data_IF_747398875062
#
_entry.id   IF_747398875062
#
_cell.length_a   1.000
_cell.length_b   1.000
_cell.length_c   1.000
_cell.angle_alpha   90.00
_cell.angle_beta   90.00
_cell.angle_gamma   90.00
#
_symmetry.space_group_name_H-M   'P 1'
#
loop_
_entity.id
_entity.type
_entity.pdbx_description
1 polymer ?
#
# COMPACT_ATOMS: atom_id res chain seq x y z
N UNK A 1 36.95 29.31 -47.83
CA UNK A 1 37.70 28.76 -48.92
C UNK A 1 39.32 29.63 -48.06
N UNK A 2 39.89 28.57 -48.49
CA UNK A 2 41.38 28.14 -47.61
C UNK A 2 41.44 27.90 -46.52
N UNK A 3 41.96 26.53 -47.74
CA UNK A 3 43.34 25.00 -47.01
C UNK A 3 44.77 26.00 -46.80
N UNK A 4 44.84 25.71 -45.32
CA UNK A 4 46.73 25.45 -45.29
C UNK A 4 46.88 24.28 -44.47
N UNK A 5 47.69 23.07 -44.88
CA UNK A 5 48.44 22.21 -44.44
C UNK A 5 49.32 23.43 -43.35
N UNK A 6 49.87 22.37 -42.21
CA UNK A 6 50.90 21.96 -41.48
C UNK A 6 51.41 20.94 -40.39
N UNK A 7 51.94 19.99 -41.28
CA UNK A 7 52.27 18.71 -40.26
C UNK A 7 53.79 19.54 -39.73
N UNK A 8 53.75 18.76 -38.22
CA UNK A 8 55.58 19.12 -37.30
C UNK A 8 55.14 18.06 -36.39
N UNK A 9 55.75 16.95 -36.70
CA UNK A 9 56.22 16.07 -35.69
C UNK A 9 57.17 16.37 -34.77
N UNK A 10 56.96 15.92 -33.58
CA UNK A 10 58.34 16.05 -32.31
C UNK A 10 58.24 14.88 -31.61
N UNK A 11 58.85 13.84 -31.87
CA UNK A 11 59.40 12.74 -31.42
C UNK A 11 60.30 13.24 -29.80
N UNK A 12 59.75 12.65 -28.92
CA UNK A 12 60.32 13.56 -27.75
C UNK A 12 60.58 12.35 -27.31
N UNK A 13 62.26 11.39 -27.52
CA UNK A 13 62.61 10.23 -26.29
C UNK A 13 62.42 10.59 -25.39
N UNK A 14 61.24 9.84 -24.11
CA UNK A 14 62.09 9.92 -22.91
C UNK A 14 62.38 8.71 -22.62
N UNK A 15 63.53 8.73 -22.06
CA UNK A 15 64.34 7.13 -21.53
C UNK A 15 64.01 7.20 -20.15
N UNK A 16 63.29 6.56 -19.57
CA UNK A 16 62.93 6.11 -18.34
C UNK A 16 64.12 4.41 -17.78
N UNK A 17 64.54 4.97 -16.83
CA UNK A 17 65.02 3.82 -16.18
C UNK A 17 64.67 2.10 -16.17
N UNK A 18 65.41 1.40 -16.48
CA UNK A 18 64.93 0.15 -15.82
C UNK A 18 65.17 -0.37 -14.72
N UNK A 19 64.07 0.13 -13.37
CA UNK A 19 63.98 -0.44 -11.90
C UNK A 19 63.69 -2.27 -12.42
N UNK A 20 64.37 -2.75 -12.37
CA UNK A 20 64.45 -4.42 -12.20
C UNK A 20 63.42 -4.81 -11.09
N UNK A 21 61.93 -4.26 -10.94
CA UNK A 21 61.60 -5.35 -9.92
C UNK A 21 61.00 -6.66 -10.14
N UNK A 22 62.08 -7.58 -8.92
CA UNK A 22 62.22 -8.98 -8.79
C UNK A 22 60.53 -9.09 -8.20
N UNK A 23 59.62 -9.52 -9.40
CA UNK A 23 58.44 -9.78 -9.60
C UNK A 23 58.87 -11.31 -9.03
N UNK A 24 58.58 -11.85 -7.60
CA UNK A 24 58.05 -13.27 -7.00
C UNK A 24 56.85 -13.42 -7.41
N UNK A 25 56.99 -14.69 -8.22
CA UNK A 25 55.54 -15.39 -8.78
C UNK A 25 54.64 -15.12 -7.84
N UNK A 26 53.22 -13.85 -7.91
CA UNK A 26 52.55 -13.85 -6.77
C UNK A 26 51.52 -15.08 -6.83
N UNK A 27 51.71 -16.25 -6.00
CA UNK A 27 50.91 -17.79 -5.50
C UNK A 27 49.45 -17.15 -5.98
N UNK A 28 49.07 -17.91 -7.13
CA UNK A 28 47.72 -18.03 -7.55
C UNK A 28 46.72 -18.10 -6.03
N UNK A 29 45.71 -16.69 -5.95
CA UNK A 29 44.53 -16.99 -4.97
C UNK A 29 44.16 -18.18 -5.15
N UNK A 30 44.17 -18.65 -3.67
CA UNK A 30 42.91 -19.60 -3.42
C UNK A 30 41.55 -19.04 -4.40
N UNK A 31 40.91 -19.86 -5.51
CA UNK A 31 39.51 -19.37 -5.78
C UNK A 31 38.45 -19.64 -5.20
N UNK A 32 37.74 -18.53 -4.23
CA UNK A 32 37.03 -18.54 -3.72
C UNK A 32 36.05 -19.78 -3.79
N UNK A 33 35.87 -20.94 -2.79
CA UNK A 33 34.75 -21.56 -2.85
C UNK A 33 33.36 -21.05 -3.68
N UNK A 34 32.86 -21.68 -4.83
CA UNK A 34 32.08 -21.43 -5.41
C UNK A 34 30.77 -21.86 -3.97
N UNK A 35 30.04 -20.55 -3.44
CA UNK A 35 29.15 -20.54 -2.83
C UNK A 35 28.11 -21.82 -3.29
N UNK A 36 27.57 -21.85 -3.14
CA UNK A 36 26.00 -22.84 -3.62
C UNK A 36 24.91 -21.40 -3.72
N UNK A 37 24.40 -21.83 -4.65
CA UNK A 37 23.26 -20.58 -5.25
C UNK A 37 22.23 -20.54 -4.07
N UNK A 38 21.82 -19.93 -3.61
CA UNK A 38 20.91 -19.92 -2.26
C UNK A 38 19.68 -20.62 -2.77
N UNK A 39 19.17 -21.27 -1.68
CA UNK A 39 17.36 -22.27 -2.19
C UNK A 39 16.39 -21.19 -2.27
N UNK A 40 15.39 -21.54 -2.78
CA UNK A 40 14.15 -20.30 -2.80
C UNK A 40 13.89 -19.94 -1.54
N UNK A 41 13.81 -21.13 -0.14
CA UNK A 41 13.00 -21.01 0.90
C UNK A 41 14.04 -19.69 1.68
N UNK A 42 15.75 -19.95 1.67
CA UNK A 42 16.95 -18.94 1.92
C UNK A 42 16.14 -17.34 0.91
N UNK A 43 15.95 -17.54 -0.04
CA UNK A 43 15.74 -16.12 -0.75
C UNK A 43 14.37 -15.74 -0.19
N UNK A 44 13.44 -16.59 -0.03
CA UNK A 44 12.15 -15.94 0.54
C UNK A 44 12.32 -15.43 1.82
N UNK A 45 12.98 -15.82 2.42
CA UNK A 45 13.29 -15.20 4.05
C UNK A 45 13.61 -14.06 4.36
N UNK A 46 15.04 -13.92 3.30
CA UNK A 46 15.28 -12.37 2.78
C UNK A 46 14.71 -11.89 2.67
N UNK A 47 13.47 -12.09 1.70
CA UNK A 47 12.61 -10.91 1.29
C UNK A 47 11.30 -10.67 2.03
N UNK A 48 11.23 -11.93 3.04
CA UNK A 48 9.78 -11.80 4.19
C UNK A 48 10.50 -10.74 5.15
N UNK A 49 12.30 -10.51 5.73
CA UNK A 49 12.52 -9.65 6.69
C UNK A 49 11.29 -8.55 6.04
N UNK A 50 11.67 -7.80 4.95
CA UNK A 50 10.65 -6.89 4.92
C UNK A 50 9.49 -6.57 4.32
N UNK A 51 8.73 -7.52 5.09
CA UNK A 51 7.58 -7.71 5.57
C UNK A 51 7.11 -7.56 6.74
N UNK A 52 7.69 -7.52 7.71
CA UNK A 52 7.73 -7.58 9.28
C UNK A 52 6.70 -6.18 9.34
N UNK A 53 6.89 -5.16 8.73
CA UNK A 53 6.21 -3.87 9.38
C UNK A 53 4.63 -4.10 8.63
N UNK A 54 4.75 -4.46 7.66
CA UNK A 54 2.78 -4.96 7.06
C UNK A 54 2.15 -5.85 8.16
N UNK A 55 3.02 -6.87 8.95
CA UNK A 55 2.64 -8.10 9.60
C UNK A 55 2.29 -7.48 11.21
N UNK A 56 2.62 -6.71 11.55
CA UNK A 56 2.80 -5.72 12.48
C UNK A 56 1.55 -5.06 12.27
N UNK A 57 1.62 -4.02 11.17
CA UNK A 57 -0.09 -3.21 10.84
C UNK A 57 -0.99 -4.07 10.93
N UNK A 58 -1.38 -4.72 10.57
CA UNK A 58 -2.48 -6.38 10.64
C UNK A 58 -3.27 -5.78 11.95
N UNK A 59 -2.58 -6.24 13.00
CA UNK A 59 -2.85 -6.61 14.19
C UNK A 59 -3.07 -5.09 15.15
N UNK A 60 -2.46 -4.41 14.62
CA UNK A 60 -2.50 -3.20 15.46
C UNK A 60 -3.60 -2.22 15.58
N UNK A 61 -4.25 -1.55 14.45
CA UNK A 61 -5.71 -0.74 14.39
C UNK A 61 -5.72 -0.70 12.91
N UNK A 62 -6.58 0.41 12.51
CA UNK A 62 -7.32 0.68 11.23
C UNK A 62 -6.58 2.19 11.35
N UNK A 63 -5.35 2.34 11.71
CA UNK A 63 -4.59 3.73 11.49
C UNK A 63 -4.23 3.93 10.17
N UNK A 64 -4.13 5.48 9.49
CA UNK A 64 -3.34 5.21 8.23
C UNK A 64 -1.81 5.30 8.82
N UNK A 65 -1.49 4.52 7.81
CA UNK A 65 0.10 3.74 7.83
C UNK A 65 1.06 5.17 7.11
N UNK A 66 1.96 5.41 8.11
CA UNK A 66 2.85 6.15 7.59
C UNK A 66 3.67 6.23 6.21
N UNK A 67 3.92 7.53 5.56
CA UNK A 67 4.64 6.96 4.29
C UNK A 67 6.09 6.46 3.98
N UNK A 68 6.68 6.57 5.41
CA UNK A 68 7.77 5.78 5.53
C UNK A 68 7.74 4.61 5.85
N UNK A 69 6.64 3.86 6.88
CA UNK A 69 6.22 2.49 6.83
C UNK A 69 6.10 1.67 5.59
N UNK A 70 4.78 2.41 4.30
CA UNK A 70 4.76 2.15 3.28
C UNK A 70 5.20 1.64 2.46
N UNK A 71 6.62 3.44 2.49
CA UNK A 71 7.70 2.92 1.58
C UNK A 71 8.92 2.27 2.07
N UNK A 72 8.91 1.72 3.13
CA UNK A 72 10.07 1.04 3.47
C UNK A 72 9.56 -0.82 3.15
N UNK A 73 8.13 -1.24 3.02
CA UNK A 73 8.10 -2.28 2.44
C UNK A 73 7.92 -2.21 1.07
N UNK A 74 7.51 -1.12 0.16
CA UNK A 74 7.35 -1.68 -1.07
C UNK A 74 8.57 -1.51 -1.56
N UNK A 75 9.52 -0.79 -1.23
CA UNK A 75 10.61 -0.50 -1.66
C UNK A 75 11.86 -2.04 -1.15
N UNK A 76 11.45 -2.84 -0.25
CA UNK A 76 12.41 -3.90 0.25
C UNK A 76 11.48 -4.78 -1.02
N UNK A 77 9.71 -5.10 -1.04
CA UNK A 77 9.70 -5.71 -1.77
C UNK A 77 10.21 -5.40 -3.70
N UNK A 78 9.89 -4.27 -4.20
CA UNK A 78 11.04 -3.89 -5.14
C UNK A 78 12.60 -4.64 -5.43
N UNK A 79 13.40 -4.00 -4.47
CA UNK A 79 14.87 -4.60 -4.46
C UNK A 79 14.78 -6.22 -4.40
N UNK A 80 14.05 -6.95 -3.35
CA UNK A 80 13.84 -8.21 -3.40
C UNK A 80 13.32 -9.16 -4.71
N UNK A 81 12.41 -8.82 -5.46
CA UNK A 81 12.00 -9.17 -6.87
C UNK A 81 13.54 -8.77 -7.59
N UNK A 82 13.66 -7.91 -7.89
CA UNK A 82 14.50 -6.97 -8.73
C UNK A 82 15.94 -7.80 -8.59
N UNK A 83 16.46 -8.22 -7.29
CA UNK A 83 17.27 -8.89 -7.49
C UNK A 83 17.68 -10.25 -7.89
N UNK A 84 16.24 -10.93 -7.39
CA UNK A 84 15.64 -12.84 -7.48
C UNK A 84 15.05 -13.02 -9.06
N UNK A 85 14.62 -12.41 -9.64
CA UNK A 85 13.21 -12.49 -10.23
C UNK A 85 14.08 -13.07 -11.84
N UNK A 86 15.15 -13.00 -12.16
CA UNK A 86 16.15 -13.74 -13.11
C UNK A 86 16.59 -15.13 -12.43
N UNK A 87 16.50 -15.70 -11.70
CA UNK A 87 16.89 -16.66 -11.07
C UNK A 87 15.75 -18.13 -10.90
N UNK A 88 15.74 -19.14 -11.55
CA UNK A 88 14.86 -20.53 -11.05
C UNK A 88 14.47 -20.53 -9.61
N UNK A 89 15.34 -20.25 -8.77
CA UNK A 89 14.74 -20.39 -7.12
C UNK A 89 14.37 -18.84 -6.81
N UNK A 90 15.13 -17.82 -7.54
CA UNK A 90 13.90 -16.60 -7.06
C UNK A 90 12.97 -16.38 -7.51
N UNK A 91 11.97 -16.75 -9.00
CA UNK A 91 10.84 -17.09 -9.26
C UNK A 91 9.86 -18.10 -8.54
N UNK A 92 10.27 -19.27 -7.56
CA UNK A 92 10.17 -20.43 -6.75
C UNK A 92 10.23 -19.45 -5.47
N UNK A 93 10.70 -18.62 -5.02
CA UNK A 93 10.75 -17.76 -4.14
C UNK A 93 9.87 -16.62 -3.94
N UNK A 94 9.75 -15.94 -5.06
CA UNK A 94 8.73 -14.99 -4.88
C UNK A 94 6.96 -15.36 -5.12
N UNK A 95 6.71 -16.96 -5.79
CA UNK A 95 5.77 -17.38 -5.53
C UNK A 95 5.43 -17.84 -4.21
N UNK A 96 6.16 -17.74 -3.02
CA UNK A 96 5.74 -18.47 -1.68
C UNK A 96 5.79 -16.80 -1.04
N UNK A 97 6.47 -15.54 -1.63
CA UNK A 97 6.04 -14.61 -0.72
C UNK A 97 4.85 -14.38 -1.73
N UNK A 98 4.33 -14.53 -2.44
CA UNK A 98 3.21 -13.69 -3.17
C UNK A 98 1.58 -14.33 -2.42
N UNK A 99 2.14 -16.00 -2.09
CA UNK A 99 1.66 -16.83 -0.94
C UNK A 99 1.25 -15.98 0.76
N UNK A 100 2.60 -15.28 1.11
CA UNK A 100 2.64 -14.81 2.03
C UNK A 100 1.79 -13.32 2.32
N UNK A 101 1.99 -12.54 1.06
CA UNK A 101 1.29 -11.77 0.97
C UNK A 101 -0.22 -11.61 0.64
N UNK A 102 -0.90 -12.84 0.03
CA UNK A 102 -2.00 -12.89 0.69
C UNK A 102 -2.92 -13.49 1.64
N UNK A 103 -1.84 -14.01 1.82
CA UNK A 103 -2.25 -14.38 3.50
C UNK A 103 -2.26 -13.29 4.46
N UNK A 104 -1.31 -11.89 4.29
CA UNK A 104 -1.43 -10.74 4.86
C UNK A 104 -2.81 -9.95 4.58
N UNK A 105 -3.02 -9.81 3.17
CA UNK A 105 -4.27 -9.36 2.76
C UNK A 105 -5.77 -9.67 2.87
N UNK A 106 -5.71 -10.97 3.23
CA UNK A 106 -6.68 -11.99 4.23
C UNK A 106 -6.82 -11.54 5.86
N UNK A 107 -5.65 -11.60 6.09
CA UNK A 107 -5.38 -11.41 7.31
C UNK A 107 -6.07 -9.58 7.87
N UNK A 108 -5.59 -8.51 7.01
CA UNK A 108 -6.12 -7.49 7.01
C UNK A 108 -8.24 -7.06 6.48
N UNK A 109 -8.07 -8.02 5.49
CA UNK A 109 -9.68 -7.66 5.64
C UNK A 109 -10.21 -8.78 6.61
N UNK A 110 -9.92 -9.75 7.46
CA UNK A 110 -10.29 -9.89 8.32
C UNK A 110 -10.76 -9.22 9.34
N UNK A 111 -9.71 -8.15 9.53
CA UNK A 111 -9.33 -7.37 10.95
C UNK A 111 -9.76 -5.98 10.78
N UNK A 112 -10.37 -5.96 9.03
CA UNK A 112 -11.18 -4.76 9.08
C UNK A 112 -10.13 -3.85 8.77
N UNK A 113 -8.90 -3.83 8.66
CA UNK A 113 -7.95 -2.26 8.84
C UNK A 113 -7.52 -2.14 7.52
N UNK A 114 -8.52 -1.67 6.78
CA UNK A 114 -8.21 -1.11 5.33
C UNK A 114 -7.31 -0.12 4.52
N UNK A 115 -6.23 0.05 5.77
CA UNK A 115 -5.19 1.02 5.20
C UNK A 115 -4.39 0.20 5.07
N UNK A 116 -4.43 -1.20 5.84
CA UNK A 116 -3.54 -2.73 5.38
C UNK A 116 -3.41 -3.26 4.48
N UNK A 117 -5.11 -3.60 3.94
CA UNK A 117 -5.46 -3.96 2.88
C UNK A 117 -4.85 -3.23 1.82
N UNK A 118 -4.92 -1.90 1.31
CA UNK A 118 -4.29 -1.49 0.59
C UNK A 118 -2.95 -1.66 0.09
N UNK A 119 -2.00 -1.03 1.15
CA UNK A 119 -0.54 -1.58 1.54
C UNK A 119 -0.42 -3.08 1.29
N UNK A 120 -1.41 -4.04 1.31
CA UNK A 120 -1.18 -5.70 1.38
C UNK A 120 -1.26 -5.78 -0.20
N UNK A 121 -2.20 -5.09 -1.03
CA UNK A 121 -2.82 -4.71 -3.01
C UNK A 121 -1.46 -4.64 -3.19
N UNK A 122 -1.44 -2.82 -2.63
CA UNK A 122 0.27 -2.61 -3.49
C UNK A 122 1.43 -3.82 -3.25
N UNK A 123 1.71 -4.35 -2.65
CA UNK A 123 3.07 -5.60 -1.59
C UNK A 123 2.64 -6.47 -3.10
N UNK A 124 1.61 -6.79 -3.14
CA UNK A 124 1.21 -8.33 -3.61
C UNK A 124 1.32 -7.65 -5.53
N UNK A 125 0.79 -6.69 -6.18
CA UNK A 125 1.07 -6.33 -7.46
C UNK A 125 2.33 -6.15 -7.86
N UNK A 126 3.91 -5.50 -6.52
CA UNK A 126 4.85 -5.61 -7.23
C UNK A 126 5.26 -7.15 -7.96
N UNK A 127 5.17 -7.68 -7.36
CA UNK A 127 5.26 -9.19 -7.59
C UNK A 127 4.34 -10.16 -8.40
N UNK A 128 2.94 -9.75 -8.51
CA UNK A 128 2.02 -10.34 -9.51
C UNK A 128 0.85 -9.04 -10.07
N UNK A 129 1.36 -8.58 -11.12
CA UNK A 129 1.09 -7.13 -11.49
C UNK A 129 0.04 -7.67 -12.38
N UNK A 130 -1.49 -6.86 -12.69
CA UNK A 130 -2.36 -7.49 -13.25
C UNK A 130 -3.49 -8.10 -12.49
N UNK A 131 -2.91 -8.85 -10.94
CA UNK A 131 -3.99 -8.93 -9.99
C UNK A 131 -5.23 -8.68 -9.80
N UNK A 132 -6.69 -8.91 -10.70
CA UNK A 132 -7.81 -8.55 -10.34
C UNK A 132 -8.31 -8.87 -9.09
N UNK A 133 -8.04 -9.43 -8.18
CA UNK A 133 -8.35 -9.54 -6.67
C UNK A 133 -7.90 -8.47 -6.20
N UNK A 134 -6.84 -8.07 -6.35
CA UNK A 134 -5.78 -6.93 -5.86
C UNK A 134 -6.82 -5.52 -6.06
N UNK A 135 -6.50 -5.22 -7.10
CA UNK A 135 -7.99 -4.37 -7.75
C UNK A 135 -9.37 -4.07 -7.25
N UNK A 136 -9.85 -5.29 -7.26
CA UNK A 136 -11.39 -5.07 -6.33
C UNK A 136 -10.87 -4.83 -5.04
N UNK A 137 -9.96 -5.96 -4.21
CA UNK A 137 -9.97 -5.81 -3.06
C UNK A 137 -9.29 -3.52 -2.75
N UNK A 138 -8.91 -3.48 -3.60
CA UNK A 138 -8.08 -1.84 -3.27
C UNK A 138 -9.27 -0.87 -3.68
N UNK A 139 -10.60 -1.36 -4.09
CA UNK A 139 -11.45 -0.42 -4.45
C UNK A 139 -12.35 -0.52 -3.01
N UNK A 140 -12.83 -1.55 -2.63
CA UNK A 140 -13.19 -1.83 -1.34
C UNK A 140 -12.86 -1.23 -0.09
N UNK A 141 -11.28 -1.41 -0.09
CA UNK A 141 -10.98 -0.96 1.03
C UNK A 141 -11.02 0.81 0.95
N UNK A 142 -10.80 1.26 -0.44
CA UNK A 142 -10.93 2.86 -0.53
C UNK A 142 -12.25 3.31 0.00
N UNK A 143 -13.28 3.04 -1.04
CA UNK A 143 -14.34 3.23 -0.37
C UNK A 143 -14.79 3.16 1.58
N UNK A 144 -14.30 1.92 2.16
CA UNK A 144 -14.32 2.40 3.72
C UNK A 144 -13.52 3.13 4.49
N UNK A 145 -12.16 3.21 3.58
CA UNK A 145 -12.01 4.66 4.40
C UNK A 145 -12.31 6.14 4.01
N UNK A 146 -13.06 6.15 3.07
CA UNK A 146 -13.49 7.26 2.85
C UNK A 146 -15.34 7.33 3.55
N UNK A 147 -15.69 5.87 4.09
CA UNK A 147 -17.16 6.33 4.43
C UNK A 147 -17.22 7.17 5.34
N UNK A 148 -17.62 8.12 5.00
CA UNK A 148 -18.23 9.54 5.82
C UNK A 148 -19.32 8.47 7.21
N UNK A 149 -18.31 9.50 7.88
CA UNK A 149 -18.61 9.28 10.13
C UNK A 149 -19.74 10.05 10.39
N UNK A 150 -21.06 9.12 10.56
CA UNK A 150 -22.40 10.33 10.98
C UNK A 150 -22.51 9.85 12.40
N UNK A 151 -22.70 11.08 12.83
CA UNK A 151 -23.18 11.13 14.63
C UNK A 151 -24.65 12.20 14.73
N UNK A 152 -25.76 11.61 14.90
CA UNK A 152 -26.99 11.85 15.32
C UNK A 152 -26.85 13.29 16.26
N UNK A 153 -27.38 14.65 15.70
CA UNK A 153 -27.33 15.41 16.95
C UNK A 153 -29.03 15.31 17.39
N UNK A 154 -29.98 15.34 17.06
CA UNK A 154 -31.55 15.29 17.28
C UNK A 154 -31.91 15.08 16.24
N UNK A 155 -33.69 14.84 16.81
CA UNK A 155 -34.39 14.83 15.67
C UNK A 155 -35.73 16.21 16.46
N UNK A 156 -36.28 16.27 14.98
CA UNK A 156 -37.65 17.30 15.20
C UNK A 156 -38.76 17.10 14.69
N UNK A 157 -39.80 17.02 14.32
CA UNK A 157 -40.70 16.66 14.04
C UNK A 157 -41.78 17.78 13.66
N UNK A 158 -41.69 18.71 12.78
CA UNK A 158 -42.55 19.70 11.96
C UNK A 158 -44.05 18.95 12.12
N UNK A 159 -44.69 20.14 13.20
CA UNK A 159 -45.98 20.09 13.55
C UNK A 159 -46.83 20.38 12.68
N UNK A 160 -46.75 21.11 11.18
CA UNK A 160 -47.84 21.34 10.38
C UNK A 160 -47.54 19.81 9.05
N UNK A 161 -46.63 19.61 9.03
CA UNK A 161 -46.38 18.06 8.02
C UNK A 161 -46.56 16.94 8.74
N UNK A 162 -46.32 16.79 9.85
CA UNK A 162 -45.99 15.95 10.80
C UNK A 162 -44.81 14.95 10.02
N UNK A 163 -43.74 15.53 9.74
CA UNK A 163 -42.33 14.98 8.75
C UNK A 163 -41.20 15.39 10.10
N UNK A 164 -40.54 14.29 10.18
CA UNK A 164 -39.21 13.89 11.41
C UNK A 164 -37.86 14.17 10.25
N UNK A 165 -37.49 15.24 10.76
CA UNK A 165 -36.14 15.70 10.45
C UNK A 165 -35.15 15.07 11.48
N UNK A 166 -34.24 14.62 10.93
CA UNK A 166 -33.11 14.10 11.83
C UNK A 166 -32.05 15.37 11.48
N UNK A 167 -31.20 15.70 12.59
CA UNK A 167 -30.02 16.80 12.35
C UNK A 167 -28.60 15.70 12.58
N UNK A 168 -28.08 15.75 11.72
CA UNK A 168 -26.52 14.99 11.52
C UNK A 168 -25.55 15.90 11.50
N UNK A 169 -24.37 15.19 12.19
CA UNK A 169 -23.19 15.94 11.98
C UNK A 169 -22.32 14.79 11.24
N UNK A 170 -21.77 15.13 9.79
CA UNK A 170 -21.30 14.22 9.21
C UNK A 170 -19.94 14.48 8.42
N UNK A 171 -19.27 13.63 9.48
CA UNK A 171 -17.43 13.75 9.33
C UNK A 171 -17.15 13.55 7.55
N UNK A 172 -16.68 13.95 7.15
CA UNK A 172 -16.31 13.64 5.47
C UNK A 172 -14.35 13.11 5.52
N UNK A 173 -14.10 11.99 5.75
CA UNK A 173 -12.71 11.41 5.92
C UNK A 173 -11.72 12.09 5.00
N UNK A 174 -12.06 12.75 3.61
CA UNK A 174 -11.46 12.84 1.98
C UNK A 174 -11.05 14.20 2.37
N UNK A 175 -11.97 15.34 3.07
CA UNK A 175 -11.67 16.74 3.41
C UNK A 175 -11.62 17.18 4.70
N UNK A 176 -11.74 15.74 5.69
CA UNK A 176 -11.53 16.07 6.93
C UNK A 176 -11.93 17.11 7.24
N UNK A 177 -13.13 17.52 6.91
CA UNK A 177 -14.70 18.32 7.78
C UNK A 177 -15.56 17.56 8.13
N UNK A 178 -15.96 18.54 9.35
CA UNK A 178 -17.67 17.63 9.45
C UNK A 178 -18.01 18.91 9.31
N UNK A 179 -19.35 18.36 8.39
CA UNK A 179 -20.69 19.29 7.53
C UNK A 179 -22.15 18.86 8.89
N UNK A 180 -22.68 19.69 8.83
CA UNK A 180 -24.23 19.60 9.69
C UNK A 180 -25.08 19.90 8.57
N UNK A 181 -25.92 18.55 8.64
CA UNK A 181 -27.08 18.29 7.51
C UNK A 181 -28.02 18.30 8.44
N UNK A 182 -29.08 18.41 7.76
CA UNK A 182 -30.61 18.41 8.20
C UNK A 182 -31.50 17.14 7.34
N UNK A 183 -31.71 15.92 7.32
CA UNK A 183 -32.07 15.33 6.30
C UNK A 183 -33.17 14.01 7.12
N UNK A 184 -34.52 13.94 6.02
CA UNK A 184 -35.58 13.48 6.37
C UNK A 184 -35.53 11.90 5.20
N UNK A 185 -36.32 11.11 6.44
CA UNK A 185 -36.44 9.49 5.56
C UNK A 185 -36.79 9.46 3.57
N UNK A 186 -35.65 8.61 2.91
CA UNK A 186 -35.20 8.85 2.02
C UNK A 186 -34.30 9.49 1.09
N UNK A 187 -34.28 10.62 1.47
CA UNK A 187 -33.23 11.76 1.25
C UNK A 187 -31.70 10.82 1.52
N UNK A 188 -30.82 11.17 0.39
CA UNK A 188 -29.81 11.26 -0.62
C UNK A 188 -28.69 12.62 -0.14
N UNK A 189 -27.52 12.63 0.86
CA UNK A 189 -26.60 13.30 1.15
C UNK A 189 -25.20 12.80 1.24
N UNK A 190 -24.14 13.43 0.65
CA UNK A 190 -22.77 12.87 0.97
C UNK A 190 -22.84 11.16 0.52
N UNK A 191 -23.53 10.65 -0.10
CA UNK A 191 -22.71 9.27 -0.89
C UNK A 191 -23.70 8.45 0.01
N UNK A 192 -24.48 8.71 0.77
CA UNK A 192 -25.40 8.26 2.18
C UNK A 192 -27.04 8.57 1.78
N UNK A 193 -27.94 7.84 1.97
CA UNK A 193 -29.17 7.73 2.30
C UNK A 193 -29.83 7.62 3.84
N UNK A 194 -30.66 8.12 4.24
CA UNK A 194 -30.93 7.86 5.12
C UNK A 194 -32.45 7.32 4.56
N UNK A 195 -32.46 5.29 5.18
CA UNK A 195 -33.49 4.49 5.50
C UNK A 195 -34.71 4.91 5.87
N UNK A 196 -34.70 5.08 7.23
CA UNK A 196 -35.86 4.84 8.35
C UNK A 196 -35.10 5.37 9.71
N UNK A 197 -35.50 5.76 10.50
CA UNK A 197 -35.73 6.26 11.70
C UNK A 197 -35.79 5.57 12.64
N UNK A 198 -35.37 4.74 13.33
CA UNK A 198 -35.55 3.51 14.03
C UNK A 198 -36.26 4.45 15.80
N UNK A 199 -37.32 3.55 15.92
CA UNK A 199 -37.84 3.21 17.66
C UNK A 199 -38.09 4.94 18.16
N UNK A 200 -39.12 5.15 17.46
CA UNK A 200 -39.44 7.13 18.21
C UNK A 200 -38.04 7.55 18.77
N UNK A 201 -37.14 7.85 17.76
CA UNK A 201 -36.52 8.66 17.20
C UNK A 201 -35.03 8.19 18.28
N UNK A 202 -35.36 7.10 18.36
CA UNK A 202 -33.92 6.27 19.15
C UNK A 202 -32.49 6.06 18.44
N UNK A 203 -32.97 6.12 17.19
CA UNK A 203 -31.19 6.20 16.07
C UNK A 203 -32.11 6.19 14.44
N UNK A 204 -30.97 5.61 13.70
CA UNK A 204 -31.34 5.98 12.01
C UNK A 204 -30.45 4.91 11.79
N UNK A 205 -31.60 4.15 10.42
CA UNK A 205 -31.12 3.44 9.62
C UNK A 205 -30.22 4.22 8.11
N UNK A 206 -29.11 4.10 7.92
CA UNK A 206 -28.26 4.52 7.12
C UNK A 206 -27.95 3.26 5.89
N UNK A 207 -27.97 4.01 4.55
CA UNK A 207 -27.34 3.29 3.62
C UNK A 207 -26.15 4.08 2.81
N UNK A 208 -25.20 3.03 2.70
CA UNK A 208 -23.93 3.83 1.51
C UNK A 208 -24.56 3.07 0.29
N UNK A 209 -24.44 4.29 -0.50
CA UNK A 209 -25.56 4.63 -1.75
C UNK A 209 -24.28 3.52 -2.76
N UNK A 210 -23.27 3.67 -2.79
CA UNK A 210 -22.42 2.94 -3.63
C UNK A 210 -22.31 1.70 -3.65
N UNK A 211 -22.15 0.73 -2.27
CA UNK A 211 -22.02 -0.55 -1.57
C UNK A 211 -23.37 -0.97 -1.39
N UNK A 212 -24.32 -0.35 -1.55
CA UNK A 212 -25.50 -0.80 -0.47
C UNK A 212 -26.26 -1.41 0.08
N UNK A 213 -24.68 -0.78 1.25
CA UNK A 213 -25.14 -1.78 2.70
C UNK A 213 -25.78 -0.94 3.78
N UNK A 214 -26.17 -1.71 4.32
CA UNK A 214 -26.61 -0.55 5.17
C UNK A 214 -26.25 -0.76 6.93
N UNK A 215 -26.45 0.25 7.59
CA UNK A 215 -25.98 0.32 8.86
C UNK A 215 -26.80 0.74 9.74
N UNK A 216 -27.08 1.11 11.22
CA UNK A 216 -27.74 1.33 12.03
C UNK A 216 -26.64 2.35 12.83
N UNK A 217 -27.12 3.50 13.62
CA UNK A 217 -26.42 4.29 14.41
C UNK A 217 -27.70 4.73 15.39
N UNK A 218 -27.40 4.31 16.85
CA UNK A 218 -28.28 4.76 17.53
C UNK A 218 -27.79 5.86 18.05
N UNK A 219 -28.93 6.53 18.92
CA UNK A 219 -28.90 8.06 19.65
C UNK A 219 -28.14 7.68 20.77
N UNK A 220 -27.17 8.68 21.38
CA UNK A 220 -26.21 8.00 22.67
C UNK A 220 -26.85 9.84 22.86
N UNK A 221 -27.45 9.85 23.84
CA UNK A 221 -27.75 10.72 24.56
C UNK A 221 -26.71 11.68 25.72
#
# INVERSE_FOLDING_TARGET
>A
MNRTLALLVAVAVCATPLTGCDRKPKKPKPVPPVQAPPTPQEIAAEIRASLRPLTALVVASDAPISSDVSGQVLSGRRSGKAKHQMTENGKKALDIIAVDCNSALDSAIAAESWHAVVLACDALDIIEPNNVRTDRQRRRAQMEINRPKVTIKGFMTDEETNEVFVFLDVYLPQSKETVKERVREGQEFHGLRLVNIIGKEKGIKMQHVESGETYEIMWKE
#
